data_IF_397605449684
#
_entry.id   IF_397605449684
#
_cell.length_a   1.000
_cell.length_b   1.000
_cell.length_c   1.000
_cell.angle_alpha   90.00
_cell.angle_beta   90.00
_cell.angle_gamma   90.00
#
_symmetry.space_group_name_H-M   'P 1'
#
loop_
_entity.id
_entity.type
_entity.pdbx_description
1 polymer ?
#
# COMPACT_ATOMS: atom_id res chain seq x y z
N UNK A 1 -0.42 5.92 -8.00
CA UNK A 1 -1.10 6.60 -6.46
C UNK A 1 -2.52 6.77 -6.49
N UNK A 2 -3.15 5.64 -5.67
CA UNK A 2 -4.40 5.18 -5.59
C UNK A 2 -5.20 6.67 -5.01
N UNK A 3 -6.52 7.20 -6.06
CA UNK A 3 -7.44 8.70 -5.92
C UNK A 3 -8.05 8.06 -4.37
N UNK A 4 -8.33 8.87 -3.41
CA UNK A 4 -8.88 8.78 -2.82
C UNK A 4 -9.71 9.71 -2.01
N UNK A 5 -9.83 10.60 -3.07
CA UNK A 5 -11.21 11.94 -2.78
C UNK A 5 -11.95 11.80 -4.16
N UNK A 6 -13.62 11.79 -3.85
CA UNK A 6 -14.38 11.41 -4.45
C UNK A 6 -15.46 12.74 -4.37
N UNK A 7 -15.80 13.01 -5.59
CA UNK A 7 -16.65 14.07 -5.71
C UNK A 7 -18.31 13.34 -5.40
N UNK A 8 -19.04 14.53 -5.00
CA UNK A 8 -20.71 13.98 -4.64
C UNK A 8 -21.41 12.97 -6.43
N UNK A 9 -20.74 14.05 -7.36
CA UNK A 9 -21.40 13.69 -8.53
C UNK A 9 -20.83 12.30 -9.00
N UNK A 10 -19.47 11.60 -8.26
CA UNK A 10 -19.00 10.35 -9.01
C UNK A 10 -19.65 9.50 -7.80
N UNK A 11 -20.09 9.89 -6.57
CA UNK A 11 -20.61 9.10 -5.66
C UNK A 11 -21.79 8.40 -5.95
N UNK A 12 -22.68 8.91 -6.98
CA UNK A 12 -24.08 9.11 -7.51
C UNK A 12 -24.65 7.89 -7.75
N UNK A 13 -23.51 7.24 -8.95
CA UNK A 13 -22.40 6.29 -9.42
C UNK A 13 -23.09 5.10 -8.73
N UNK A 14 -22.74 5.18 -7.60
CA UNK A 14 -22.42 4.25 -6.60
C UNK A 14 -24.04 3.57 -5.68
N UNK A 15 -23.98 2.21 -6.14
CA UNK A 15 -25.40 1.50 -5.34
C UNK A 15 -25.61 1.89 -3.63
N UNK A 16 -26.48 2.11 -3.82
CA UNK A 16 -26.81 2.45 -1.97
C UNK A 16 -26.60 3.63 -1.70
N UNK A 17 -26.14 4.66 -3.00
CA UNK A 17 -25.76 6.12 -2.29
C UNK A 17 -27.31 6.96 -3.03
N UNK A 18 -27.62 8.06 -2.38
CA UNK A 18 -28.79 8.77 -3.18
C UNK A 18 -28.27 8.96 -4.59
N UNK A 19 -29.55 9.07 -5.31
CA UNK A 19 -29.35 9.49 -6.65
C UNK A 19 -29.22 10.46 -7.55
N UNK A 20 -28.99 11.56 -6.35
CA UNK A 20 -28.48 12.81 -6.73
C UNK A 20 -27.54 13.28 -5.52
N UNK A 21 -26.65 14.58 -6.09
CA UNK A 21 -25.70 14.83 -5.16
C UNK A 21 -25.86 15.85 -4.01
N UNK A 22 -27.14 16.10 -4.36
CA UNK A 22 -28.02 17.03 -2.66
C UNK A 22 -27.66 16.06 -1.53
N UNK A 23 -28.69 14.88 -2.34
CA UNK A 23 -28.54 13.52 -1.13
C UNK A 23 -27.36 12.81 -0.67
N UNK A 24 -26.88 12.93 -1.83
CA UNK A 24 -25.43 12.67 -1.05
C UNK A 24 -24.33 13.55 -0.12
N UNK A 25 -24.52 15.24 -0.36
CA UNK A 25 -24.13 16.30 0.75
C UNK A 25 -25.31 15.96 2.07
N UNK A 26 -26.45 15.76 2.10
CA UNK A 26 -27.10 15.57 2.73
C UNK A 26 -26.81 13.99 4.28
N UNK A 27 -26.37 13.09 3.27
CA UNK A 27 -26.03 12.17 4.46
C UNK A 27 -24.46 11.98 4.70
N UNK A 28 -23.73 12.74 4.14
CA UNK A 28 -22.52 13.31 3.61
C UNK A 28 -22.24 13.70 5.37
N UNK A 29 -23.44 14.77 6.05
CA UNK A 29 -23.55 15.65 6.82
C UNK A 29 -24.06 14.68 8.30
N UNK A 30 -25.00 14.03 7.66
CA UNK A 30 -26.09 12.90 9.16
C UNK A 30 -24.81 12.16 9.32
N UNK A 31 -23.86 11.35 8.75
CA UNK A 31 -22.82 10.73 8.74
C UNK A 31 -21.38 11.04 9.42
N UNK A 32 -21.03 12.82 8.88
CA UNK A 32 -19.89 12.93 9.34
C UNK A 32 -18.73 12.50 8.60
N UNK A 33 -18.84 12.12 6.97
CA UNK A 33 -17.99 12.21 6.51
C UNK A 33 -16.92 13.64 6.60
N UNK A 34 -15.31 13.54 5.88
CA UNK A 34 -14.37 14.33 5.93
C UNK A 34 -14.68 14.49 4.55
N UNK A 35 -14.25 16.16 4.71
CA UNK A 35 -14.43 17.02 3.33
C UNK A 35 -13.73 17.75 3.46
N UNK A 36 -13.46 17.82 1.91
CA UNK A 36 -12.44 18.93 1.38
C UNK A 36 -12.64 19.93 0.02
N UNK A 37 -12.12 21.38 0.42
CA UNK A 37 -13.20 21.79 -1.03
C UNK A 37 -11.92 21.64 -2.05
N UNK A 38 -12.51 21.36 -3.32
CA UNK A 38 -11.49 21.34 -4.75
C UNK A 38 -10.71 22.02 -4.80
N UNK A 39 -9.41 21.96 -4.73
CA UNK A 39 -8.39 23.31 -5.59
C UNK A 39 -8.38 23.23 -7.18
N UNK A 40 -8.63 24.94 -7.11
CA UNK A 40 -8.99 25.19 -8.51
C UNK A 40 -9.64 25.29 -9.61
N UNK A 41 -11.03 25.33 -8.73
CA UNK A 41 -12.44 25.44 -8.80
C UNK A 41 -13.32 26.66 -8.66
N UNK A 42 -13.64 27.35 -9.41
CA UNK A 42 -14.30 28.73 -9.29
C UNK A 42 -15.70 28.39 -8.60
N UNK A 43 -15.60 27.83 -7.62
CA UNK A 43 -17.13 27.35 -7.02
C UNK A 43 -17.11 26.56 -5.42
N UNK A 44 -17.93 26.02 -5.23
CA UNK A 44 -18.21 25.74 -3.69
C UNK A 44 -18.00 23.69 -4.22
N UNK A 45 -17.14 23.35 -4.70
CA UNK A 45 -17.21 21.81 -5.34
C UNK A 45 -16.54 21.50 -3.87
N UNK A 46 -16.78 20.38 -3.50
CA UNK A 46 -16.39 19.48 -2.29
C UNK A 46 -16.21 18.32 -2.75
N UNK A 47 -15.13 17.58 -1.59
CA UNK A 47 -14.88 16.06 -2.15
C UNK A 47 -14.92 15.57 -0.87
N UNK A 48 -14.88 14.03 -1.22
CA UNK A 48 -15.31 13.15 0.27
C UNK A 48 -14.20 12.62 0.49
N UNK A 49 -13.39 12.17 1.49
CA UNK A 49 -12.56 11.00 1.50
C UNK A 49 -12.69 9.82 1.48
N UNK A 50 -12.23 8.81 0.94
CA UNK A 50 -12.75 7.38 0.76
C UNK A 50 -13.00 6.66 2.08
N UNK A 51 -11.69 6.77 2.88
CA UNK A 51 -11.91 6.51 4.46
C UNK A 51 -13.06 6.62 5.40
N UNK A 52 -13.59 7.61 5.06
CA UNK A 52 -14.65 8.36 5.64
C UNK A 52 -16.17 8.02 5.14
N UNK A 53 -16.12 6.97 4.20
CA UNK A 53 -17.47 6.74 3.46
C UNK A 53 -17.76 5.38 3.91
N UNK A 54 -18.91 4.67 3.98
CA UNK A 54 -20.02 3.50 4.72
C UNK A 54 -18.58 2.24 3.51
N UNK A 55 -18.58 1.00 4.33
CA UNK A 55 -17.84 0.18 3.96
C UNK A 55 -18.01 -0.54 2.58
N UNK A 56 -19.54 -0.78 2.28
CA UNK A 56 -20.12 -1.08 1.61
C UNK A 56 -20.12 0.03 0.40
N UNK A 57 -19.79 1.20 0.25
CA UNK A 57 -19.37 2.20 -0.49
C UNK A 57 -17.91 1.92 -0.93
N UNK A 58 -17.13 1.91 -0.08
CA UNK A 58 -15.49 1.69 -0.22
C UNK A 58 -15.00 0.90 -1.24
N UNK A 59 -15.85 -0.41 -0.77
CA UNK A 59 -15.32 -1.96 -1.65
C UNK A 59 -15.83 -1.41 -2.98
N UNK A 60 -17.20 -1.12 -3.62
CA UNK A 60 -17.32 -0.87 -4.55
C UNK A 60 -16.69 0.31 -5.74
N UNK A 61 -16.07 1.38 -4.92
CA UNK A 61 -14.86 2.33 -4.83
C UNK A 61 -14.06 1.67 -5.71
N UNK A 62 -13.25 0.59 -4.87
CA UNK A 62 -11.87 -0.04 -4.61
C UNK A 62 -11.90 -0.95 -6.07
N UNK A 63 -13.17 -1.27 -6.01
CA UNK A 63 -13.47 -2.67 -7.50
C UNK A 63 -13.84 -1.55 -8.45
N UNK A 64 -14.60 -0.58 -8.48
CA UNK A 64 -14.44 0.67 -9.55
C UNK A 64 -13.06 1.35 -10.14
N UNK A 65 -12.35 1.62 -9.23
CA UNK A 65 -10.97 2.07 -9.76
C UNK A 65 -10.07 1.38 -9.76
N UNK A 66 -10.72 -0.23 -9.58
CA UNK A 66 -10.03 -1.47 -10.56
C UNK A 66 -10.30 -1.44 -12.33
N UNK A 67 -10.27 -0.16 -12.67
CA UNK A 67 -9.93 -0.61 -13.91
C UNK A 67 -8.98 -1.62 -14.00
N UNK A 68 -9.40 -2.29 -14.36
CA UNK A 68 -8.04 -3.62 -14.76
C UNK A 68 -6.72 -3.34 -15.00
N UNK A 69 -5.92 -2.70 -14.50
CA UNK A 69 -4.32 -2.89 -13.95
C UNK A 69 -4.46 -4.29 -13.50
N UNK A 70 -4.52 -5.61 -14.36
CA UNK A 70 -4.08 -6.65 -14.29
C UNK A 70 -2.85 -6.68 -13.14
N UNK A 71 -2.05 -6.11 -12.44
CA UNK A 71 -1.18 -5.99 -11.87
C UNK A 71 -1.17 -7.52 -11.64
N UNK A 72 -0.50 -8.60 -11.98
CA UNK A 72 -1.05 -9.82 -11.51
C UNK A 72 -0.26 -9.60 -9.75
N UNK A 73 -0.59 -9.54 -8.96
CA UNK A 73 -0.06 -10.14 -7.85
C UNK A 73 1.03 -11.00 -7.79
N UNK A 74 1.91 -10.33 -8.39
CA UNK A 74 3.11 -12.08 -8.34
C UNK A 74 2.39 -12.44 -7.08
N UNK A 75 2.86 -13.49 -6.88
CA UNK A 75 2.44 -14.28 -5.96
C UNK A 75 3.81 -13.64 -5.28
N UNK A 76 3.75 -13.52 -3.65
CA UNK A 76 5.02 -13.13 -3.12
C UNK A 76 5.95 -14.63 -3.30
N UNK A 77 6.96 -13.94 -3.92
CA UNK A 77 7.98 -15.13 -3.88
C UNK A 77 7.81 -16.45 -2.95
N UNK A 78 8.01 -15.76 -1.65
CA UNK A 78 7.65 -16.49 -0.42
C UNK A 78 6.08 -17.51 -0.51
N UNK A 79 5.41 -16.83 -0.79
CA UNK A 79 4.32 -18.09 -1.08
C UNK A 79 4.25 -18.79 -2.40
N UNK A 80 4.80 -18.53 -3.06
CA UNK A 80 5.37 -19.60 -4.38
C UNK A 80 6.27 -20.83 -4.25
N UNK A 81 7.07 -20.35 -3.15
CA UNK A 81 8.29 -21.00 -2.51
C UNK A 81 7.08 -22.17 -1.69
N UNK A 82 6.38 -21.59 -0.73
CA UNK A 82 6.21 -22.25 0.59
C UNK A 82 4.66 -23.14 -0.23
N UNK A 83 4.37 -22.40 -1.14
CA UNK A 83 3.42 -23.28 -1.94
C UNK A 83 3.72 -24.58 -2.62
N UNK A 84 4.92 -24.67 -3.28
CA UNK A 84 5.76 -25.72 -4.37
C UNK A 84 6.40 -26.80 -3.04
N UNK A 85 6.82 -26.09 -1.52
CA UNK A 85 7.40 -26.50 -0.54
C UNK A 85 6.41 -27.82 0.19
N UNK A 86 5.14 -26.84 0.43
CA UNK A 86 3.91 -28.03 1.23
C UNK A 86 3.79 -29.00 -0.06
N UNK A 87 3.45 -28.79 -1.29
CA UNK A 87 3.57 -30.19 -2.48
C UNK A 87 4.46 -31.16 -2.61
N UNK A 88 5.56 -31.04 -2.00
CA UNK A 88 6.35 -32.04 -2.10
C UNK A 88 6.50 -32.88 -0.96
N UNK A 89 6.58 -34.17 -0.96
CA UNK A 89 7.26 -35.58 -0.21
C UNK A 89 8.12 -34.79 0.98
N UNK A 90 7.88 -35.53 1.87
CA UNK A 90 8.94 -35.77 3.18
C UNK A 90 10.06 -35.71 2.78
N UNK A 91 10.62 -36.91 1.86
CA UNK A 91 11.90 -37.15 1.27
C UNK A 91 12.12 -36.06 0.18
N UNK A 92 11.18 -35.76 -0.59
CA UNK A 92 12.15 -34.67 -1.40
C UNK A 92 12.00 -33.13 -1.04
N UNK A 93 11.39 -32.98 0.11
CA UNK A 93 11.77 -31.75 1.18
C UNK A 93 13.15 -31.87 1.67
N UNK A 94 13.08 -32.70 2.10
CA UNK A 94 14.46 -33.02 2.89
C UNK A 94 15.94 -33.07 1.79
N UNK A 95 15.72 -33.49 0.65
CA UNK A 95 16.92 -33.94 -0.03
C UNK A 95 17.21 -31.93 -0.30
N UNK A 96 15.82 -31.34 -1.10
CA UNK A 96 15.99 -29.94 -1.73
C UNK A 96 16.94 -29.06 -0.46
N UNK A 97 16.02 -29.43 0.95
CA UNK A 97 17.07 -28.40 2.24
C UNK A 97 18.42 -29.02 2.55
N UNK A 98 18.50 -30.12 2.71
CA UNK A 98 19.94 -30.46 2.58
C UNK A 98 20.99 -30.00 1.46
N UNK A 99 20.47 -30.09 0.31
CA UNK A 99 21.11 -29.74 -0.81
C UNK A 99 21.83 -27.72 -0.53
N UNK A 100 19.97 -27.13 -0.57
CA UNK A 100 20.44 -25.32 0.00
C UNK A 100 21.07 -25.54 1.20
N UNK A 101 21.27 -25.99 2.12
CA UNK A 101 22.17 -26.10 2.83
C UNK A 101 23.56 -25.82 2.97
N UNK A 102 23.88 -27.04 2.09
CA UNK A 102 25.57 -27.50 1.71
C UNK A 102 25.84 -26.73 0.84
N UNK A 103 25.30 -26.73 -0.26
CA UNK A 103 25.86 -26.23 -1.45
C UNK A 103 25.56 -24.50 -1.33
N UNK A 104 24.28 -24.16 -0.67
CA UNK A 104 24.39 -22.65 -1.34
C UNK A 104 24.65 -21.94 -0.05
N UNK A 105 24.17 -22.45 1.39
CA UNK A 105 24.89 -21.26 2.46
C UNK A 105 26.20 -21.45 3.04
N UNK A 106 26.71 -22.84 2.32
CA UNK A 106 28.13 -22.40 2.52
C UNK A 106 28.86 -22.11 1.14
N UNK A 107 28.81 -21.43 0.07
CA UNK A 107 28.78 -20.72 -0.20
C UNK A 107 29.10 -19.54 -0.03
N UNK A 108 27.43 -19.32 0.67
CA UNK A 108 27.59 -17.71 1.13
C UNK A 108 28.65 -17.51 2.75
N UNK A 109 28.46 -18.35 3.14
CA UNK A 109 29.41 -18.05 4.54
C UNK A 109 30.99 -18.04 3.87
N UNK A 110 31.72 -18.55 2.57
CA UNK A 110 32.70 -18.50 2.30
C UNK A 110 32.93 -16.68 1.88
N UNK A 111 31.61 -16.29 1.13
CA UNK A 111 31.85 -15.04 0.62
C UNK A 111 32.29 -13.96 1.41
N UNK A 112 30.80 -14.41 2.39
CA UNK A 112 31.21 -13.14 3.51
C UNK A 112 32.48 -13.38 4.43
N UNK A 113 33.14 -14.23 5.06
CA UNK A 113 34.37 -14.05 5.28
C UNK A 113 35.38 -14.01 4.91
N UNK A 114 35.63 -14.09 2.98
CA UNK A 114 36.37 -13.60 2.42
C UNK A 114 36.61 -11.96 2.14
N UNK A 115 35.56 -11.48 2.18
CA UNK A 115 35.04 -9.84 2.36
C UNK A 115 35.03 -9.32 3.82
N UNK A 116 35.35 -9.88 4.66
CA UNK A 116 35.36 -9.08 6.14
C UNK A 116 37.30 -9.03 5.98
N UNK A 117 37.75 -8.06 4.98
CA UNK A 117 38.86 -6.96 5.39
C UNK A 117 38.62 -6.32 6.58
N UNK A 118 39.79 -5.83 7.52
CA UNK A 118 39.90 -5.22 8.41
C UNK A 118 39.39 -3.76 8.07
N UNK A 119 37.61 -3.23 8.75
CA UNK A 119 37.56 -2.19 8.49
C UNK A 119 38.21 -1.32 10.24
N UNK A 120 39.12 -0.76 9.76
CA UNK A 120 39.70 0.40 10.69
C UNK A 120 38.67 1.57 10.27
N UNK A 121 38.93 2.20 11.53
CA UNK A 121 38.11 3.45 12.16
C UNK A 121 36.86 3.60 11.66
N UNK A 122 35.86 3.84 12.93
CA UNK A 122 34.37 4.76 13.22
C UNK A 122 35.11 5.92 13.85
N UNK A 123 34.66 6.79 12.77
CA UNK A 123 34.25 8.43 13.37
C UNK A 123 32.69 8.66 12.88
N UNK A 124 31.98 9.48 14.57
CA UNK A 124 31.07 10.01 14.32
C UNK A 124 30.86 10.87 15.65
N UNK A 125 29.56 12.17 15.35
CA UNK A 125 29.09 12.54 14.19
C UNK A 125 29.47 13.92 14.79
N UNK A 126 28.76 15.28 13.94
CA UNK A 126 28.85 17.09 14.24
C UNK A 126 26.84 16.58 14.08
N UNK A 127 26.02 16.49 14.51
CA UNK A 127 24.70 17.55 14.73
C UNK A 127 24.93 18.84 14.25
N UNK A 128 23.28 19.18 13.49
CA UNK A 128 23.81 20.54 12.48
C UNK A 128 22.23 20.77 12.59
N UNK A 129 21.17 20.95 13.31
CA UNK A 129 20.24 21.88 13.54
C UNK A 129 19.07 21.96 12.98
N UNK A 130 17.89 22.11 13.76
CA UNK A 130 16.66 22.09 13.46
C UNK A 130 16.12 23.30 12.81
N UNK A 131 14.73 23.89 12.83
CA UNK A 131 13.66 24.74 12.80
C UNK A 131 13.44 25.13 11.11
N UNK A 132 12.27 25.51 10.42
CA UNK A 132 11.13 25.54 11.09
C UNK A 132 10.24 26.44 10.37
N UNK A 133 8.94 26.12 10.35
CA UNK A 133 7.39 27.48 10.82
C UNK A 133 6.80 27.36 8.83
N UNK A 134 5.81 26.84 9.27
CA UNK A 134 4.41 27.55 9.29
C UNK A 134 4.01 28.10 7.73
N UNK A 135 2.76 28.08 7.31
CA UNK A 135 1.80 29.19 7.13
C UNK A 135 1.94 30.64 6.25
N UNK A 136 1.33 30.59 5.28
CA UNK A 136 0.95 31.66 5.32
C UNK A 136 -0.07 31.60 4.34
N UNK A 137 -1.72 32.11 4.36
CA UNK A 137 -1.97 33.76 4.02
C UNK A 137 -2.61 34.02 2.68
#
# INVERSE_FOLDING_TARGET
MKKIWYTAKELIEISGLPSSPQGVNLMARREGWECRKKRGVQGKAVEYLLDSLPEEIQSQLILSDQSIDYVPQRPDPFQIWKAVYYQLTEDESSKIVTYILREGLSALLIQIETNVAPRDHFEEPTEGNEDNCTKTK
#
